data_IF_584315361747
#
_entry.id   IF_584315361747
#
_cell.length_a   1.000
_cell.length_b   1.000
_cell.length_c   1.000
_cell.angle_alpha   90.00
_cell.angle_beta   90.00
_cell.angle_gamma   90.00
#
_symmetry.space_group_name_H-M   'P 1'
#
loop_
_entity.id
_entity.type
_entity.pdbx_description
1 polymer ?
#
# COMPACT_ATOMS: atom_id res chain seq x y z
N UNK A 1 -10.44 -15.94 5.37
CA UNK A 1 -9.72 -16.41 4.74
C UNK A 1 -8.94 -14.93 4.15
N UNK A 2 -7.76 -15.22 4.26
CA UNK A 2 -7.23 -13.19 3.82
C UNK A 2 -7.55 -13.37 2.16
N UNK A 3 -8.05 -11.90 2.52
CA UNK A 3 -8.00 -10.88 0.94
C UNK A 3 -6.55 -11.50 0.01
N UNK A 4 -5.79 -10.95 0.32
CA UNK A 4 -4.61 -11.01 0.26
C UNK A 4 -3.27 -11.74 0.38
N UNK A 5 -2.58 -12.57 -0.07
CA UNK A 5 -1.71 -13.55 0.78
C UNK A 5 -0.49 -13.24 -0.19
N UNK A 6 0.91 -12.59 0.86
CA UNK A 6 1.59 -12.30 0.02
C UNK A 6 2.79 -14.07 -0.21
N UNK A 7 3.71 -14.06 -1.39
CA UNK A 7 4.29 -15.24 -1.84
C UNK A 7 5.44 -14.57 -2.36
N UNK A 8 6.18 -15.78 -2.81
CA UNK A 8 7.70 -15.00 -3.11
C UNK A 8 8.03 -14.19 -4.39
N UNK A 9 6.98 -14.49 -5.11
CA UNK A 9 6.98 -13.35 -6.46
C UNK A 9 6.74 -11.89 -6.13
N UNK A 10 6.48 -11.27 -5.26
CA UNK A 10 6.39 -10.15 -4.74
C UNK A 10 8.00 -9.86 -4.03
N UNK A 11 8.57 -10.78 -4.10
CA UNK A 11 9.86 -10.19 -3.01
C UNK A 11 10.92 -9.54 -4.75
N UNK A 12 11.65 -8.23 -4.14
CA UNK A 12 12.08 -7.37 -4.56
C UNK A 12 13.62 -7.46 -3.99
N UNK A 13 13.77 -8.73 -3.57
CA UNK A 13 15.36 -9.12 -3.31
C UNK A 13 15.60 -8.10 -2.24
N UNK A 14 15.05 -6.81 -1.79
CA UNK A 14 15.52 -6.32 -0.63
C UNK A 14 14.39 -6.54 0.42
N UNK A 15 15.53 -7.20 1.97
CA UNK A 15 15.34 -7.15 2.95
C UNK A 15 14.05 -6.30 3.84
N UNK A 16 14.35 -4.96 3.76
CA UNK A 16 13.68 -4.22 4.55
C UNK A 16 12.44 -3.31 3.78
N UNK A 17 12.52 -3.78 1.46
CA UNK A 17 11.53 -3.78 1.46
C UNK A 17 10.17 -4.74 1.48
N UNK A 18 10.85 -5.93 1.52
CA UNK A 18 9.83 -7.03 1.59
C UNK A 18 9.05 -6.85 3.12
N UNK A 19 9.80 -6.49 3.81
CA UNK A 19 9.53 -6.89 5.11
C UNK A 19 8.04 -5.45 4.98
N UNK A 20 8.58 -3.93 4.72
CA UNK A 20 7.57 -3.59 4.45
C UNK A 20 5.91 -3.66 3.43
N UNK A 21 6.21 -4.17 2.38
CA UNK A 21 5.42 -4.96 1.71
C UNK A 21 4.39 -5.91 2.18
N UNK A 22 5.29 -6.86 3.10
CA UNK A 22 4.50 -7.77 4.15
C UNK A 22 3.50 -6.59 5.01
N UNK A 23 4.31 -6.20 5.92
CA UNK A 23 3.04 -5.16 6.54
C UNK A 23 1.60 -4.26 5.86
N UNK A 24 2.23 -3.78 4.58
CA UNK A 24 1.25 -3.51 3.74
C UNK A 24 0.11 -4.37 3.78
N UNK A 25 0.64 -5.99 3.34
CA UNK A 25 -0.31 -7.13 2.88
C UNK A 25 -1.11 -7.36 4.01
N UNK A 26 -0.43 -7.14 5.76
CA UNK A 26 -1.25 -7.43 6.70
C UNK A 26 -2.00 -5.86 7.41
N UNK A 27 -1.98 -4.95 6.87
CA UNK A 27 -2.74 -3.78 7.14
C UNK A 27 -3.90 -4.14 6.27
N UNK A 28 -4.08 -4.54 4.98
CA UNK A 28 -5.14 -5.09 4.20
C UNK A 28 -6.23 -6.23 4.53
N UNK A 29 -5.14 -6.81 5.21
CA UNK A 29 -6.10 -8.02 5.33
C UNK A 29 -6.69 -7.75 6.65
N UNK A 30 -5.93 -6.82 7.60
CA UNK A 30 -6.54 -6.38 9.40
C UNK A 30 -7.96 -5.84 8.62
N UNK A 31 -7.85 -4.89 7.67
CA UNK A 31 -8.99 -3.77 7.55
C UNK A 31 -10.10 -4.69 6.45
N UNK A 32 -9.54 -5.85 5.81
CA UNK A 32 -10.87 -7.02 5.52
C UNK A 32 -11.56 -7.54 6.32
N UNK A 33 -10.84 -7.95 7.28
CA UNK A 33 -11.21 -8.99 8.89
C UNK A 33 -11.92 -8.24 10.18
N UNK A 34 -11.68 -6.96 9.97
CA UNK A 34 -12.41 -5.78 10.63
C UNK A 34 -13.65 -5.67 10.02
N UNK A 35 -13.92 -5.51 8.71
CA UNK A 35 -15.25 -5.66 7.81
C UNK A 35 -15.63 -7.09 8.18
N UNK A 36 -15.69 -8.04 8.43
CA UNK A 36 -16.17 -9.08 8.30
C UNK A 36 -16.48 -9.44 9.42
N UNK A 37 -15.93 -9.19 10.55
CA UNK A 37 -16.55 -9.46 12.09
C UNK A 37 -17.43 -7.96 12.00
N UNK A 38 -17.67 -6.78 11.65
CA UNK A 38 -18.72 -5.98 11.74
C UNK A 38 -18.16 -5.13 12.64
N UNK A 39 -16.70 -4.87 12.77
CA UNK A 39 -16.32 -4.06 13.53
C UNK A 39 -17.12 -2.61 13.18
N UNK A 40 -16.99 -1.88 14.20
CA UNK A 40 -17.24 -0.52 14.37
C UNK A 40 -16.48 0.57 13.60
N UNK A 41 -16.45 1.68 13.13
CA UNK A 41 -16.51 2.73 12.24
C UNK A 41 -15.44 3.09 12.82
N UNK A 42 -14.96 3.41 13.89
CA UNK A 42 -13.96 3.84 14.41
C UNK A 42 -12.84 3.02 14.62
N UNK A 43 -13.32 1.61 15.01
CA UNK A 43 -11.98 0.50 14.53
C UNK A 43 -11.41 0.33 13.06
N UNK A 44 -12.78 0.50 12.55
CA UNK A 44 -11.97 0.32 10.81
C UNK A 44 -11.51 1.42 10.34
N UNK A 45 -11.59 2.84 11.28
CA UNK A 45 -11.18 4.66 11.08
C UNK A 45 -9.46 3.99 11.37
N UNK A 46 -9.33 3.94 12.62
CA UNK A 46 -8.24 3.19 13.22
C UNK A 46 -7.06 2.81 12.63
N UNK A 47 -7.29 1.09 11.79
CA UNK A 47 -6.76 0.43 10.63
C UNK A 47 -6.03 1.26 9.74
N UNK A 48 -8.06 2.04 9.03
CA UNK A 48 -7.36 3.08 7.79
C UNK A 48 -5.98 3.94 8.18
N UNK A 49 -6.46 4.41 8.96
CA UNK A 49 -5.10 5.74 9.02
C UNK A 49 -4.07 5.04 9.35
N UNK A 50 -3.87 3.78 9.81
CA UNK A 50 -2.61 3.30 9.74
C UNK A 50 -1.85 2.77 8.48
N UNK A 51 -3.00 2.50 7.47
CA UNK A 51 -2.62 1.54 6.32
C UNK A 51 -2.26 2.73 5.31
N UNK A 52 -2.85 4.06 5.88
CA UNK A 52 -2.24 5.70 5.31
C UNK A 52 -1.01 5.93 5.34
N UNK A 53 -0.87 6.05 6.81
CA UNK A 53 0.13 6.20 7.34
C UNK A 53 1.68 5.29 7.51
N UNK A 54 1.66 3.76 6.92
CA UNK A 54 2.61 3.09 6.88
C UNK A 54 3.24 3.06 5.08
N UNK A 55 2.01 3.36 4.44
CA UNK A 55 2.20 3.50 2.58
C UNK A 55 2.73 4.78 2.28
N UNK A 56 2.64 6.09 3.22
CA UNK A 56 3.55 6.94 2.87
C UNK A 56 4.87 6.76 3.51
N UNK A 57 4.88 6.40 4.68
CA UNK A 57 6.09 6.35 4.81
C UNK A 57 7.51 4.99 4.11
N UNK A 58 6.20 4.11 3.90
CA UNK A 58 7.28 3.08 2.67
C UNK A 58 7.46 3.57 1.22
N UNK A 59 6.52 4.48 0.74
CA UNK A 59 6.94 5.19 -0.64
C UNK A 59 8.23 6.37 -0.26
N UNK A 60 7.85 7.19 0.95
CA UNK A 60 9.32 7.55 1.07
C UNK A 60 10.35 7.11 1.66
N UNK A 61 10.59 5.83 2.04
CA UNK A 61 11.78 5.10 2.20
C UNK A 61 12.05 4.29 0.27
N UNK A 62 10.97 4.19 -0.25
CA UNK A 62 11.76 3.83 -1.90
C UNK A 62 12.23 4.40 -2.53
N UNK A 63 11.39 5.88 -2.54
CA UNK A 63 11.79 7.21 -3.00
C UNK A 63 13.43 7.17 -2.69
N UNK A 64 13.27 7.31 -1.33
CA UNK A 64 15.10 7.63 -1.04
C UNK A 64 16.26 6.55 -1.44
N UNK A 65 15.44 5.68 -1.40
CA UNK A 65 16.59 3.84 -2.04
C UNK A 65 16.66 4.58 -3.55
N UNK A 66 15.92 4.96 -4.47
CA UNK A 66 15.97 5.32 -5.69
C UNK A 66 16.81 6.44 -6.09
N UNK A 67 16.52 7.39 -5.26
CA UNK A 67 17.20 8.55 -4.64
C UNK A 67 18.97 8.19 -5.00
N UNK A 68 18.91 7.44 -3.84
CA UNK A 68 20.28 7.26 -3.92
C UNK A 68 21.09 6.44 -4.89
N UNK A 69 20.80 5.82 -5.76
CA UNK A 69 20.85 4.65 -6.49
C UNK A 69 20.97 5.28 -7.74
N UNK A 70 20.18 6.03 -7.86
CA UNK A 70 20.46 7.26 -8.98
C UNK A 70 19.21 6.54 -10.22
N UNK A 71 17.72 6.05 -9.79
CA UNK A 71 17.35 5.29 -10.35
C UNK A 71 16.61 6.00 -11.78
N UNK A 72 16.51 5.56 -12.88
CA UNK A 72 16.45 6.51 -13.85
C UNK A 72 15.01 7.06 -13.97
N UNK A 73 14.09 5.95 -13.60
CA UNK A 73 12.83 5.89 -13.64
C UNK A 73 11.84 6.76 -12.57
N UNK A 74 12.83 7.33 -11.63
CA UNK A 74 12.55 7.60 -10.14
C UNK A 74 10.85 8.62 -10.38
N UNK A 75 11.43 9.88 -11.45
CA UNK A 75 9.84 10.73 -11.55
C UNK A 75 8.97 9.56 -11.77
N UNK A 76 9.02 8.51 -13.00
CA UNK A 76 7.08 8.26 -13.36
C UNK A 76 6.80 7.49 -11.75
N UNK A 77 8.21 6.90 -11.07
CA UNK A 77 7.57 5.61 -10.00
C UNK A 77 7.07 6.19 -9.01
N UNK A 78 7.76 7.69 -8.37
CA UNK A 78 6.79 8.63 -7.80
C UNK A 78 5.73 9.28 -7.74
N UNK A 79 4.92 9.30 -9.20
CA UNK A 79 4.21 9.85 -9.62
C UNK A 79 2.66 8.97 -9.33
N UNK A 80 3.61 7.49 -9.68
CA UNK A 80 2.49 6.49 -9.13
C UNK A 80 1.76 6.62 -7.55
N UNK A 81 3.26 6.75 -6.58
CA UNK A 81 2.90 7.06 -5.31
C UNK A 81 2.23 7.66 -4.87
N UNK A 82 2.23 9.37 -5.88
CA UNK A 82 1.51 10.34 -5.47
C UNK A 82 -0.03 10.07 -5.75
N UNK A 83 -0.29 9.88 -7.21
CA UNK A 83 -1.71 9.12 -7.41
C UNK A 83 -2.46 8.17 -6.45
N UNK A 84 -1.85 6.97 -6.08
CA UNK A 84 -2.52 6.23 -5.00
C UNK A 84 -2.49 7.40 -3.96
N UNK A 85 -1.46 8.10 -2.82
CA UNK A 85 -1.70 8.96 -1.37
C UNK A 85 -3.05 9.32 -2.15
N UNK A 86 -2.89 10.83 -2.58
CA UNK A 86 -4.22 11.51 -3.07
C UNK A 86 -5.53 10.66 -3.33
N UNK A 87 -5.47 9.61 -4.10
CA UNK A 87 -6.79 8.83 -3.86
C UNK A 87 -7.38 8.40 -2.73
N UNK A 88 -6.25 7.52 -1.82
CA UNK A 88 -6.66 7.13 -0.72
C UNK A 88 -7.00 8.26 0.35
N UNK A 89 -6.06 9.65 0.21
CA UNK A 89 -6.63 10.30 1.13
C UNK A 89 -7.98 11.39 1.00
N UNK A 90 -8.26 11.42 -0.54
CA UNK A 90 -9.40 11.63 -0.89
C UNK A 90 -11.06 10.84 0.16
N UNK A 91 -10.76 9.16 -0.33
CA UNK A 91 -11.68 8.44 -0.13
C UNK A 91 -11.42 8.52 1.99
N UNK A 92 -10.04 8.92 2.36
CA UNK A 92 -10.61 8.96 4.18
C UNK A 92 -11.29 10.08 4.09
N UNK A 93 -10.68 11.30 3.65
CA UNK A 93 -11.78 12.62 3.95
C UNK A 93 -13.59 12.20 3.19
N UNK A 94 -13.90 11.80 2.24
CA UNK A 94 -14.76 11.39 2.37
C UNK A 94 -15.62 10.30 3.57
N UNK A 95 -14.89 9.05 4.13
CA UNK A 95 -15.19 8.25 5.37
C UNK A 95 -15.19 8.98 6.73
N UNK A 96 -14.44 9.96 6.56
CA UNK A 96 -14.26 10.78 8.09
C UNK A 96 -16.01 11.98 7.94
N UNK A 97 -16.36 12.37 6.68
CA UNK A 97 -17.07 13.04 6.69
C UNK A 97 -18.29 12.07 6.81
N UNK A 98 -18.25 10.74 6.70
CA UNK A 98 -19.71 10.10 6.82
C UNK A 98 -20.58 10.18 5.31
N UNK A 99 -19.86 10.27 4.55
CA UNK A 99 -20.23 10.50 2.98
C UNK A 99 -19.68 8.74 2.33
N UNK A 100 -18.73 8.13 3.01
CA UNK A 100 -18.49 6.84 2.56
C UNK A 100 -18.43 5.59 3.34
N UNK A 101 -18.67 4.63 3.12
CA UNK A 101 -18.11 3.13 3.92
C UNK A 101 -16.72 2.60 3.50
N UNK A 102 -16.03 2.33 4.42
CA UNK A 102 -15.11 1.31 3.71
C UNK A 102 -16.01 0.25 3.40
N UNK A 103 -15.47 -0.25 1.88
CA UNK A 103 -16.20 -1.09 0.92
C UNK A 103 -15.12 -2.07 0.47
N UNK A 104 -15.93 -3.32 0.08
CA UNK A 104 -15.61 -4.28 -0.50
C UNK A 104 -14.78 -3.73 -1.71
N UNK A 105 -14.90 -2.96 -2.51
CA UNK A 105 -14.32 -2.59 -3.63
C UNK A 105 -13.00 -1.36 -3.19
N UNK A 106 -13.20 -0.72 -2.03
CA UNK A 106 -11.73 -0.20 -1.69
C UNK A 106 -10.70 -1.32 -1.25
N UNK A 107 -10.95 -2.26 -0.67
CA UNK A 107 -10.18 -3.27 -0.69
C UNK A 107 -9.55 -4.12 -1.32
N UNK A 108 -10.52 -4.20 -2.49
CA UNK A 108 -9.95 -5.12 -3.98
C UNK A 108 -9.04 -4.03 -4.33
N UNK A 109 -9.49 -2.45 -4.68
CA UNK A 109 -8.63 -1.62 -5.55
C UNK A 109 -7.25 -1.33 -4.36
N UNK A 110 -7.11 -1.53 -3.35
CA UNK A 110 -5.76 -1.32 -2.75
C UNK A 110 -4.87 -2.46 -3.02
N UNK A 111 -5.78 -3.86 -2.54
CA UNK A 111 -5.44 -4.97 -3.20
C UNK A 111 -4.38 -5.39 -4.36
N UNK A 112 -5.24 -4.93 -5.29
CA UNK A 112 -4.72 -4.66 -6.80
C UNK A 112 -4.02 -3.96 -7.01
N UNK A 113 -4.14 -2.93 -6.38
CA UNK A 113 -3.01 -1.64 -6.70
C UNK A 113 -1.61 -1.87 -6.09
N UNK A 114 -1.78 -2.54 -4.94
CA UNK A 114 -0.38 -2.95 -4.39
C UNK A 114 0.22 -4.10 -5.13
N UNK A 115 -0.50 -5.11 -5.33
CA UNK A 115 0.23 -6.22 -6.09
C UNK A 115 0.34 -5.81 -7.49
N UNK A 116 -0.21 -4.97 -8.42
CA UNK A 116 0.55 -4.45 -9.88
C UNK A 116 1.76 -3.52 -9.40
N UNK A 117 1.60 -2.97 -8.76
CA UNK A 117 3.24 -1.77 -8.02
C UNK A 117 3.83 -2.83 -8.35
N UNK A 118 4.15 -3.60 -7.46
CA UNK A 118 5.04 -4.55 -6.85
C UNK A 118 5.34 -5.32 -7.56
N UNK A 119 4.49 -5.90 -8.83
CA UNK A 119 5.28 -6.44 -9.57
C UNK A 119 5.73 -5.84 -11.34
N UNK A 120 5.32 -4.73 -11.71
CA UNK A 120 5.40 -4.07 -12.43
C UNK A 120 6.12 -2.75 -12.04
N UNK A 121 6.27 -2.46 -11.12
CA UNK A 121 7.37 -0.73 -10.93
C UNK A 121 8.47 -1.67 -9.84
N UNK A 122 8.18 -1.64 -8.40
CA UNK A 122 8.79 -2.06 -7.56
C UNK A 122 9.92 -3.15 -8.39
N UNK A 123 9.89 -4.15 -8.80
CA UNK A 123 10.75 -5.10 -9.65
C UNK A 123 11.93 -4.56 -10.33
N UNK A 124 11.26 -3.42 -11.25
CA UNK A 124 12.47 -2.42 -12.08
C UNK A 124 13.51 -2.12 -11.56
N UNK A 125 13.26 -1.74 -10.20
CA UNK A 125 14.25 -0.68 -9.35
C UNK A 125 15.48 -2.03 -8.90
N UNK A 126 15.08 -3.23 -8.87
CA UNK A 126 15.99 -4.54 -8.18
C UNK A 126 17.51 -4.38 -9.04
N UNK A 127 17.59 -4.46 -10.14
CA UNK A 127 18.69 -4.80 -10.32
C UNK A 127 19.55 -3.44 -10.32
N UNK A 128 19.11 -2.18 -9.55
CA UNK A 128 19.36 -1.40 -9.11
C UNK A 128 20.12 -1.43 -7.72
N UNK A 129 19.28 -2.01 -7.17
CA UNK A 129 19.65 -2.14 -5.70
C UNK A 129 20.53 -3.15 -4.73
N UNK A 130 21.13 -3.70 -6.38
CA UNK A 130 22.17 -4.81 -5.78
C UNK A 130 23.80 -4.40 -6.14
#
# INVERSE_FOLDING_TARGET
>A
MALFQWNNSFSVNNVDIDKQHKKLVELINSLHDAMGQGKSREVLGVIFNDLISYTKSHFKFEENCMLDKKYPDYTAHRLEHQKLTNQVLKLKQEFDSGKVVISIDLLNFLKDWLKKHILESDKKYVPFFN
#
